data_IF_237008208615
#
_entry.id   IF_237008208615
#
_cell.length_a   1.000
_cell.length_b   1.000
_cell.length_c   1.000
_cell.angle_alpha   90.00
_cell.angle_beta   90.00
_cell.angle_gamma   90.00
#
_symmetry.space_group_name_H-M   'P 1'
#
loop_
_entity.id
_entity.type
_entity.pdbx_description
1 polymer ?
#
# COMPACT_ATOMS: atom_id res chain seq x y z
N UNK A 1 -24.37 15.64 -19.10
CA UNK A 1 -23.53 16.47 -18.70
C UNK A 1 -24.00 17.26 -17.18
N UNK A 2 -22.85 15.70 -16.09
CA UNK A 2 -22.88 15.94 -15.52
C UNK A 2 -22.33 17.25 -14.61
N UNK A 3 -22.67 18.23 -13.47
CA UNK A 3 -21.82 19.13 -13.51
C UNK A 3 -21.36 18.52 -11.93
N UNK A 4 -19.83 18.46 -12.68
CA UNK A 4 -18.96 18.06 -11.78
C UNK A 4 -18.80 19.05 -10.05
N UNK A 5 -18.84 18.25 -8.98
CA UNK A 5 -19.12 18.45 -7.95
C UNK A 5 -18.46 20.32 -7.83
N UNK A 6 -18.62 20.75 -7.51
CA UNK A 6 -17.64 22.05 -6.91
C UNK A 6 -16.48 21.47 -5.81
N UNK A 7 -15.59 21.43 -6.33
CA UNK A 7 -14.28 20.67 -5.24
C UNK A 7 -13.89 22.20 -4.58
N UNK A 8 -14.75 21.66 -3.21
CA UNK A 8 -14.67 22.99 -2.15
C UNK A 8 -13.09 22.46 -1.57
N UNK A 9 -12.06 23.85 -3.17
CA UNK A 9 -10.82 23.89 -2.15
C UNK A 9 -10.78 24.39 -0.90
N UNK A 10 -9.80 24.05 -0.39
CA UNK A 10 -9.51 24.12 1.02
C UNK A 10 -9.23 25.86 0.84
N UNK A 11 -8.60 26.70 0.07
CA UNK A 11 -8.20 28.35 -0.47
C UNK A 11 -9.63 28.88 -0.57
N UNK A 12 -10.52 28.06 -0.07
CA UNK A 12 -12.14 29.31 0.12
C UNK A 12 -12.02 29.73 1.55
N UNK A 13 -11.64 31.14 1.42
CA UNK A 13 -11.50 31.96 2.64
C UNK A 13 -13.21 31.48 3.61
N UNK A 14 -13.96 31.35 2.68
CA UNK A 14 -15.44 31.29 3.59
C UNK A 14 -15.68 30.04 3.85
N UNK A 15 -15.00 29.20 3.10
CA UNK A 15 -15.25 27.52 4.06
C UNK A 15 -14.62 27.56 5.48
N UNK A 16 -13.45 28.12 5.20
CA UNK A 16 -12.35 28.36 6.52
C UNK A 16 -13.16 28.47 7.62
N UNK A 17 -14.26 29.92 7.42
CA UNK A 17 -14.85 30.44 8.32
C UNK A 17 -15.79 29.87 9.33
N UNK A 18 -16.27 28.48 8.58
CA UNK A 18 -18.05 28.29 8.68
C UNK A 18 -17.40 26.48 9.87
N UNK A 19 -16.55 26.19 9.49
CA UNK A 19 -16.57 24.74 9.53
C UNK A 19 -15.46 24.53 11.51
N UNK A 20 -15.62 23.74 12.26
CA UNK A 20 -14.85 23.55 13.35
C UNK A 20 -14.40 22.19 13.17
N UNK A 21 -13.42 21.68 13.04
CA UNK A 21 -13.23 20.36 12.81
C UNK A 21 -14.07 19.79 14.22
N UNK A 22 -14.84 18.67 13.54
CA UNK A 22 -15.16 17.57 15.06
C UNK A 22 -14.63 16.97 15.90
N UNK A 23 -14.83 17.09 17.00
CA UNK A 23 -13.91 16.69 18.04
C UNK A 23 -13.98 15.04 17.71
N UNK A 24 -14.54 14.28 17.59
CA UNK A 24 -14.83 12.55 17.26
C UNK A 24 -13.40 12.73 16.32
N UNK A 25 -13.08 13.68 14.95
CA UNK A 25 -12.53 13.92 14.05
C UNK A 25 -10.99 13.92 14.51
N UNK A 26 -10.54 14.63 15.29
CA UNK A 26 -9.20 15.06 16.24
C UNK A 26 -9.11 14.14 16.92
N UNK A 27 -10.01 13.50 17.49
CA UNK A 27 -9.49 12.02 18.26
C UNK A 27 -9.77 10.61 17.45
N UNK A 28 -9.91 10.61 16.26
CA UNK A 28 -10.39 9.86 15.43
C UNK A 28 -9.03 8.42 15.43
N UNK A 29 -8.90 7.61 16.30
CA UNK A 29 -8.04 6.52 15.70
C UNK A 29 -7.38 6.03 14.24
N UNK A 30 -6.52 5.42 13.85
CA UNK A 30 -6.18 5.00 12.13
C UNK A 30 -5.20 3.66 12.61
N UNK A 31 -5.30 3.03 11.67
CA UNK A 31 -4.85 2.49 10.53
C UNK A 31 -3.69 2.72 10.06
N UNK A 32 -2.62 2.22 9.86
CA UNK A 32 -1.34 2.23 8.94
C UNK A 32 -1.24 1.04 7.78
N UNK A 33 -2.35 0.34 6.89
CA UNK A 33 -2.26 -1.04 6.61
C UNK A 33 -1.17 -1.54 5.67
N UNK A 34 -0.34 -0.11 5.26
CA UNK A 34 0.57 -0.66 4.35
C UNK A 34 1.76 0.51 4.71
N UNK A 35 2.77 -0.13 5.43
CA UNK A 35 4.40 0.87 5.15
C UNK A 35 5.31 -0.14 5.42
N UNK A 36 6.36 0.03 5.94
CA UNK A 36 7.92 -0.48 5.53
C UNK A 36 9.01 -0.02 7.16
N UNK A 37 7.54 0.06 8.54
CA UNK A 37 8.15 0.88 9.47
C UNK A 37 9.31 0.11 10.10
N UNK A 38 9.57 -1.50 10.05
CA UNK A 38 10.77 -1.92 9.92
C UNK A 38 12.36 -0.99 9.67
N UNK A 39 12.46 -0.09 8.65
CA UNK A 39 12.97 0.35 8.41
C UNK A 39 12.84 1.98 8.64
N UNK A 40 12.14 2.23 9.39
CA UNK A 40 11.70 4.15 10.07
C UNK A 40 12.54 3.84 11.47
N UNK A 41 12.91 5.41 11.53
CA UNK A 41 13.56 5.79 12.63
C UNK A 41 12.68 5.33 13.99
N UNK A 42 13.60 5.34 15.14
CA UNK A 42 12.35 5.35 17.14
C UNK A 42 11.93 6.36 16.57
N UNK A 43 12.13 7.78 16.51
CA UNK A 43 11.56 9.02 15.88
C UNK A 43 10.33 9.16 15.64
N UNK A 44 10.26 8.88 14.32
CA UNK A 44 9.06 8.19 13.19
C UNK A 44 8.14 7.34 13.64
N UNK A 45 8.31 6.09 14.44
CA UNK A 45 7.38 5.23 14.72
C UNK A 45 6.95 6.08 16.11
N UNK A 46 7.67 6.59 16.72
CA UNK A 46 7.02 7.91 17.89
C UNK A 46 5.79 8.76 17.50
N UNK A 47 6.29 9.37 16.37
CA UNK A 47 5.47 10.34 15.74
C UNK A 47 4.08 9.59 15.44
N UNK A 48 4.08 8.43 14.64
CA UNK A 48 2.55 7.57 14.08
C UNK A 48 2.05 7.75 15.77
N UNK A 49 2.54 6.57 16.78
CA UNK A 49 1.97 6.72 17.83
C UNK A 49 0.95 8.36 18.45
N UNK A 50 2.02 9.18 18.19
CA UNK A 50 1.51 10.72 19.00
C UNK A 50 0.20 11.21 18.16
N UNK A 51 0.44 10.84 16.55
CA UNK A 51 -0.63 11.04 15.59
C UNK A 51 -1.98 10.32 16.22
N UNK A 52 -1.71 9.41 16.82
CA UNK A 52 -3.28 8.76 17.20
C UNK A 52 -3.63 6.77 16.05
N UNK A 53 -2.07 6.74 15.97
CA UNK A 53 -1.59 5.50 15.22
C UNK A 53 -2.26 4.54 16.25
N UNK A 54 -2.84 3.20 15.90
CA UNK A 54 -3.29 2.47 16.88
C UNK A 54 -2.71 0.77 15.76
N UNK A 55 -2.79 0.86 15.31
CA UNK A 55 -2.83 -0.37 14.24
C UNK A 55 -1.51 -0.07 13.33
N UNK A 56 -0.95 -0.89 12.39
CA UNK A 56 0.30 -0.53 11.56
C UNK A 56 0.36 -2.05 11.20
N UNK A 57 0.35 -2.32 9.53
CA UNK A 57 0.76 -3.25 8.69
C UNK A 57 2.01 -3.25 8.53
N UNK A 58 3.38 -3.72 8.91
CA UNK A 58 4.65 -3.66 8.63
C UNK A 58 4.87 -4.45 7.22
N UNK A 59 4.85 -3.73 5.88
CA UNK A 59 5.64 -5.14 4.76
C UNK A 59 6.92 -4.98 4.71
N UNK A 60 7.12 -6.51 4.52
CA UNK A 60 8.47 -6.69 4.90
C UNK A 60 8.60 -7.37 3.32
N UNK A 61 8.79 -6.61 2.19
CA UNK A 61 9.26 -6.98 1.30
C UNK A 61 10.31 -7.18 0.75
N UNK A 62 11.14 -7.80 -0.26
CA UNK A 62 12.59 -7.60 -1.18
C UNK A 62 12.05 -6.31 -1.82
N UNK A 63 13.15 -4.95 -1.78
CA UNK A 63 12.93 -3.97 -2.82
C UNK A 63 14.35 -3.11 -3.29
N UNK A 64 14.27 -2.89 -4.82
CA UNK A 64 15.57 -2.94 -5.19
C UNK A 64 16.02 -1.56 -4.34
N UNK A 65 15.39 -0.98 -3.66
CA UNK A 65 15.73 0.62 -3.28
C UNK A 65 16.49 -0.25 -1.62
N UNK A 66 16.10 -1.29 -1.25
CA UNK A 66 16.50 -0.97 0.05
C UNK A 66 18.35 -1.13 0.02
N UNK A 67 19.13 -0.52 1.33
CA UNK A 67 20.49 -0.54 1.57
C UNK A 67 21.39 -1.80 1.12
N UNK A 68 20.62 -2.97 1.09
CA UNK A 68 21.30 -4.16 0.12
C UNK A 68 20.09 -4.80 -0.64
N UNK A 69 20.74 -5.42 -2.32
CA UNK A 69 19.65 -6.14 -2.88
C UNK A 69 19.65 -7.22 -2.76
N UNK A 70 18.49 -7.70 -2.27
CA UNK A 70 18.43 -9.28 -2.20
C UNK A 70 18.27 -9.85 -3.43
N UNK A 71 18.86 -10.78 -3.29
CA UNK A 71 19.71 -11.89 -4.47
C UNK A 71 18.99 -13.34 -4.71
N UNK A 72 19.06 -14.16 -3.30
CA UNK A 72 18.90 -14.94 -2.61
C UNK A 72 17.70 -15.35 -2.05
N UNK A 73 16.76 -16.72 -1.92
CA UNK A 73 15.45 -16.58 -0.91
C UNK A 73 16.31 -16.31 0.54
N UNK A 74 17.30 -16.52 1.02
CA UNK A 74 18.18 -16.54 2.40
C UNK A 74 18.02 -15.11 2.58
N UNK A 75 18.20 -14.00 1.66
CA UNK A 75 18.19 -12.33 2.01
C UNK A 75 16.93 -12.23 2.20
N UNK A 76 15.83 -12.61 1.22
CA UNK A 76 14.48 -12.16 1.73
C UNK A 76 14.25 -12.76 3.46
N UNK A 77 14.38 -13.72 3.56
CA UNK A 77 14.20 -14.75 4.86
C UNK A 77 14.97 -14.18 6.13
N UNK A 78 16.20 -13.03 5.79
CA UNK A 78 16.83 -12.70 6.79
C UNK A 78 16.19 -11.16 7.36
N UNK A 79 15.47 -10.71 6.20
CA UNK A 79 14.64 -9.68 6.11
C UNK A 79 13.34 -10.02 6.64
N UNK A 80 12.60 -10.85 6.93
CA UNK A 80 11.24 -11.59 7.42
C UNK A 80 11.49 -11.44 8.97
N UNK A 81 12.74 -12.97 8.48
CA UNK A 81 13.32 -12.71 10.32
C UNK A 81 13.90 -11.33 11.75
N UNK A 82 14.23 -10.21 10.51
CA UNK A 82 14.01 -9.28 11.23
C UNK A 82 13.09 -8.48 11.44
N UNK A 83 12.21 -8.53 10.72
CA UNK A 83 10.88 -7.93 10.89
C UNK A 83 10.27 -8.39 11.87
N UNK A 84 9.65 -9.55 12.14
CA UNK A 84 9.60 -10.61 13.41
C UNK A 84 10.29 -9.83 14.44
N UNK A 85 11.31 -9.86 14.53
CA UNK A 85 11.95 -9.51 15.59
C UNK A 85 11.28 -7.89 16.37
N UNK A 86 11.37 -6.86 15.04
CA UNK A 86 11.45 -5.87 15.10
C UNK A 86 9.60 -5.30 16.07
N UNK A 87 8.98 -6.08 15.03
CA UNK A 87 7.42 -6.06 15.45
C UNK A 87 7.87 -6.34 17.12
N UNK A 88 7.99 -6.74 17.77
CA UNK A 88 7.98 -6.96 19.08
C UNK A 88 8.02 -6.21 19.51
N UNK A 89 9.38 -5.31 19.06
CA UNK A 89 9.79 -3.96 19.80
C UNK A 89 8.99 -2.74 19.32
N UNK A 90 8.36 -2.98 18.54
CA UNK A 90 7.52 -2.25 18.24
C UNK A 90 6.69 -1.71 19.38
N UNK A 91 5.69 -2.65 19.09
CA UNK A 91 4.41 -2.67 19.84
C UNK A 91 5.00 -2.39 21.63
N UNK A 92 5.87 -2.90 22.09
CA UNK A 92 6.31 -2.67 23.74
C UNK A 92 7.09 -1.28 23.51
N UNK A 93 7.25 -0.34 22.85
CA UNK A 93 7.89 0.89 22.48
C UNK A 93 6.96 2.24 22.24
N UNK A 94 5.97 1.56 20.98
CA UNK A 94 5.29 2.69 20.20
C UNK A 94 3.88 2.76 20.86
N UNK A 95 3.67 1.24 21.69
CA UNK A 95 2.08 1.88 22.20
C UNK A 95 0.77 1.42 21.16
N UNK A 96 0.99 0.94 19.80
CA UNK A 96 0.43 0.22 19.00
C UNK A 96 0.23 -0.96 18.34
N UNK A 97 -0.65 -1.62 17.90
CA UNK A 97 -0.66 -3.16 17.39
C UNK A 97 0.12 -3.16 16.43
N UNK A 98 1.29 -3.94 16.00
CA UNK A 98 2.08 -4.21 14.52
C UNK A 98 1.79 -5.66 14.72
N UNK A 99 1.43 -5.57 12.92
CA UNK A 99 1.17 -6.77 11.56
C UNK A 99 2.34 -7.03 11.12
N UNK A 100 2.27 -8.26 10.49
CA UNK A 100 3.38 -8.34 9.38
C UNK A 100 2.72 -8.40 8.28
N UNK A 101 3.04 -7.76 7.17
CA UNK A 101 3.20 -8.23 5.96
C UNK A 101 4.19 -9.20 5.34
N UNK A 102 4.27 -10.24 4.93
CA UNK A 102 5.03 -10.80 4.17
C UNK A 102 5.34 -11.49 2.86
N UNK A 103 5.62 -10.72 1.61
CA UNK A 103 5.76 -11.57 0.37
C UNK A 103 7.20 -10.74 -0.29
N UNK A 104 7.03 -11.71 -1.92
CA UNK A 104 8.23 -11.65 -2.70
C UNK A 104 7.45 -10.81 -3.87
N UNK A 105 8.21 -9.49 -3.60
CA UNK A 105 8.26 -8.07 -4.57
C UNK A 105 8.73 -8.57 -6.09
N UNK A 106 7.92 -8.62 -7.13
CA UNK A 106 8.38 -9.16 -8.54
C UNK A 106 9.13 -7.77 -9.35
N UNK A 107 9.33 -6.81 -8.48
CA UNK A 107 10.15 -5.98 -8.67
C UNK A 107 11.67 -6.34 -8.49
N UNK A 108 12.31 -7.07 -7.87
CA UNK A 108 13.47 -8.09 -7.60
C UNK A 108 13.44 -9.10 -8.11
N UNK A 109 14.71 -9.72 -8.54
CA UNK A 109 14.42 -11.06 -9.45
C UNK A 109 15.32 -11.85 -8.08
N UNK A 110 14.92 -12.97 -7.43
CA UNK A 110 15.37 -13.55 -6.78
C UNK A 110 16.01 -15.02 -6.79
N UNK A 111 16.99 -15.49 -6.85
CA UNK A 111 17.55 -16.62 -7.05
C UNK A 111 16.79 -17.79 -6.37
N UNK A 112 16.59 -19.26 -6.64
CA UNK A 112 15.23 -20.02 -6.28
C UNK A 112 14.49 -19.57 -5.47
N UNK A 113 13.07 -19.02 -6.43
CA UNK A 113 11.55 -18.84 -5.31
C UNK A 113 11.17 -19.56 -4.66
N UNK A 114 11.18 -21.28 -5.59
CA UNK A 114 10.54 -22.26 -4.91
C UNK A 114 10.90 -22.07 -3.68
N UNK A 115 12.50 -22.07 -2.87
CA UNK A 115 12.84 -22.55 -1.62
C UNK A 115 12.25 -21.42 -0.74
N UNK A 116 12.38 -20.24 -0.96
CA UNK A 116 11.36 -18.59 -0.60
C UNK A 116 9.80 -19.05 -0.48
N UNK A 117 9.37 -19.52 -1.34
CA UNK A 117 8.01 -19.94 -1.18
C UNK A 117 7.41 -21.50 -0.36
N UNK A 118 8.03 -22.17 -0.26
CA UNK A 118 8.56 -22.83 0.68
C UNK A 118 8.80 -22.81 2.49
N UNK A 119 9.38 -22.08 2.58
CA UNK A 119 9.82 -21.16 3.82
C UNK A 119 8.32 -20.13 4.22
N UNK A 120 8.09 -19.39 2.93
CA UNK A 120 7.18 -18.44 3.59
C UNK A 120 5.58 -19.40 4.27
N UNK A 121 5.58 -20.46 3.74
CA UNK A 121 4.44 -21.77 4.31
C UNK A 121 4.56 -21.51 5.63
N UNK A 122 5.79 -21.66 6.38
CA UNK A 122 5.90 -21.27 8.30
C UNK A 122 5.82 -20.36 8.82
N UNK A 123 6.23 -19.09 7.82
CA UNK A 123 6.06 -17.57 8.13
C UNK A 123 4.33 -17.46 8.27
N UNK A 124 3.42 -17.65 7.20
CA UNK A 124 2.00 -17.57 7.55
C UNK A 124 1.50 -18.44 8.62
N UNK A 125 2.35 -19.26 9.33
CA UNK A 125 1.62 -19.92 10.68
C UNK A 125 1.59 -19.22 11.88
N UNK A 126 2.43 -18.05 12.02
CA UNK A 126 2.67 -17.13 12.89
C UNK A 126 1.42 -16.11 13.12
N UNK A 127 1.00 -16.14 14.03
CA UNK A 127 -0.16 -15.68 14.83
C UNK A 127 -0.09 -13.93 14.23
N UNK A 128 1.52 -13.37 14.40
CA UNK A 128 1.53 -12.55 13.96
C UNK A 128 1.79 -11.73 12.16
N UNK A 129 1.93 -12.88 11.60
CA UNK A 129 1.60 -12.79 9.97
C UNK A 129 0.11 -12.31 9.46
N UNK A 130 -0.63 -11.21 9.26
CA UNK A 130 -1.98 -10.77 8.89
C UNK A 130 -1.96 -10.54 7.65
N UNK A 131 -1.21 -10.92 6.60
CA UNK A 131 -0.94 -10.16 5.29
C UNK A 131 0.20 -11.20 4.60
N UNK A 132 0.00 -11.70 3.37
CA UNK A 132 0.80 -12.12 2.14
C UNK A 132 0.84 -10.91 1.43
N UNK A 133 2.41 -10.16 1.04
CA UNK A 133 2.14 -9.04 0.49
C UNK A 133 3.43 -8.25 0.99
N UNK A 134 4.12 -7.40 0.45
CA UNK A 134 3.49 -6.65 -1.06
C UNK A 134 3.91 -7.91 -2.10
N UNK A 135 3.19 -8.08 -3.22
CA UNK A 135 3.26 -8.66 -4.10
C UNK A 135 2.49 -8.20 -5.11
N UNK A 136 3.01 -8.92 -6.93
CA UNK A 136 1.76 -8.15 -8.10
C UNK A 136 3.39 -8.79 -9.22
N UNK A 137 2.20 -8.53 -10.38
CA UNK A 137 3.23 -8.31 -11.81
C UNK A 137 3.38 -6.46 -11.93
N UNK A 138 4.53 -6.54 -12.25
CA UNK A 138 4.96 -5.37 -12.41
C UNK A 138 5.36 -5.41 -13.63
N UNK A 139 4.71 -4.27 -14.32
CA UNK A 139 4.61 -3.98 -15.96
C UNK A 139 5.74 -3.74 -16.80
N UNK A 140 6.72 -3.17 -16.15
CA UNK A 140 8.18 -2.88 -16.61
C UNK A 140 9.00 -3.50 -15.67
N UNK A 141 10.53 -3.95 -16.30
CA UNK A 141 11.67 -4.96 -15.54
C UNK A 141 12.61 -4.20 -16.35
N UNK A 142 13.49 -4.37 -15.23
CA UNK A 142 14.72 -4.52 -15.36
C UNK A 142 15.49 -5.50 -16.59
N UNK A 143 16.02 -5.44 -17.52
CA UNK A 143 16.44 -6.62 -18.47
C UNK A 143 16.90 -7.86 -17.78
N UNK A 144 17.29 -7.88 -16.87
CA UNK A 144 17.97 -9.24 -15.81
C UNK A 144 16.85 -9.98 -14.44
N UNK A 145 15.84 -9.07 -14.93
CA UNK A 145 14.54 -8.93 -13.90
C UNK A 145 13.85 -11.03 -14.79
N UNK A 146 12.33 -10.76 -13.95
CA UNK A 146 11.25 -11.19 -14.34
C UNK A 146 11.02 -11.25 -15.27
N UNK A 147 10.75 -12.17 -16.27
CA UNK A 147 9.64 -12.56 -17.62
C UNK A 147 7.97 -12.43 -16.48
N UNK A 148 7.30 -12.15 -17.57
CA UNK A 148 6.02 -11.98 -17.26
C UNK A 148 5.54 -13.55 -16.63
N UNK A 149 5.85 -14.23 -17.80
CA UNK A 149 5.40 -15.62 -16.82
C UNK A 149 6.25 -16.68 -15.51
N UNK A 150 7.03 -15.41 -15.43
CA UNK A 150 8.13 -15.83 -14.06
C UNK A 150 7.04 -15.30 -13.20
N UNK A 151 6.96 -14.15 -13.19
CA UNK A 151 5.97 -12.91 -12.59
C UNK A 151 4.81 -13.77 -12.43
N UNK A 152 4.15 -13.80 -13.12
CA UNK A 152 2.96 -14.53 -12.60
C UNK A 152 2.78 -16.03 -11.83
N UNK A 153 3.60 -16.79 -12.11
CA UNK A 153 3.83 -18.12 -11.33
C UNK A 153 4.19 -17.73 -10.21
N UNK A 154 5.42 -16.96 -9.56
CA UNK A 154 5.96 -16.37 -8.22
C UNK A 154 4.51 -15.66 -7.62
N UNK A 155 3.23 -14.99 -7.99
CA UNK A 155 2.54 -14.23 -7.72
C UNK A 155 1.40 -15.09 -7.35
N UNK A 156 0.77 -16.04 -8.56
CA UNK A 156 -0.02 -16.74 -8.30
C UNK A 156 0.41 -18.10 -6.75
N UNK A 157 1.85 -18.52 -6.90
CA UNK A 157 2.35 -19.36 -5.92
C UNK A 157 2.06 -18.50 -4.51
N UNK A 158 2.06 -17.31 -4.32
CA UNK A 158 1.69 -16.57 -2.90
C UNK A 158 0.31 -16.52 -2.68
N UNK A 159 -0.60 -16.16 -3.74
CA UNK A 159 -2.39 -16.66 -3.44
C UNK A 159 -2.84 -17.67 -3.29
N UNK A 160 -2.13 -18.71 -3.89
CA UNK A 160 -1.97 -20.15 -3.09
C UNK A 160 -1.69 -20.10 -1.51
N UNK A 161 -0.69 -19.80 -1.22
CA UNK A 161 -0.45 -19.61 0.29
C UNK A 161 -1.51 -18.97 0.93
N UNK A 162 -1.70 -17.84 0.55
CA UNK A 162 -2.45 -16.98 1.34
C UNK A 162 -3.88 -17.27 1.36
N UNK A 163 -4.97 -17.74 -0.10
CA UNK A 163 -5.74 -18.85 0.05
C UNK A 163 -5.94 -19.88 1.36
N UNK A 164 -4.41 -20.74 1.57
CA UNK A 164 -4.41 -22.03 1.91
C UNK A 164 -4.56 -21.48 3.88
N UNK A 165 -3.73 -20.07 4.11
CA UNK A 165 -3.81 -19.32 5.58
C UNK A 165 -4.93 -19.13 5.97
N UNK A 166 -5.91 -18.76 5.24
CA UNK A 166 -6.90 -17.50 5.07
C UNK A 166 -6.39 -16.05 5.79
N UNK A 167 -5.10 -15.85 4.81
CA UNK A 167 -4.74 -14.36 5.27
C UNK A 167 -5.05 -13.73 4.07
N UNK A 168 -5.12 -12.27 3.75
CA UNK A 168 -5.48 -11.19 3.00
C UNK A 168 -4.56 -11.10 2.15
N UNK A 169 -4.29 -10.79 0.75
CA UNK A 169 -3.01 -10.31 -0.23
C UNK A 169 -2.94 -8.39 -0.26
N UNK A 170 -1.92 -8.08 0.29
CA UNK A 170 -1.87 -7.05 -0.43
C UNK A 170 -0.88 -7.19 -1.52
N UNK A 171 -1.35 -6.32 -2.74
CA UNK A 171 -1.25 -6.00 -4.40
C UNK A 171 -0.50 -4.56 -4.40
N UNK A 172 1.08 -4.95 -4.93
CA UNK A 172 1.88 -3.53 -5.43
C UNK A 172 1.08 -3.40 -6.45
N UNK A 173 0.22 -2.89 -6.86
CA UNK A 173 -0.43 -2.09 -8.36
C UNK A 173 0.74 -0.93 -8.44
N UNK A 174 0.78 -0.77 -9.83
CA UNK A 174 1.73 -0.39 -9.84
C UNK A 174 1.25 1.30 -10.88
N UNK A 175 2.30 2.17 -10.81
CA UNK A 175 1.72 3.73 -11.34
C UNK A 175 2.09 3.88 -12.35
N UNK A 176 2.48 2.82 -13.49
CA UNK A 176 3.22 2.89 -14.98
C UNK A 176 2.21 2.85 -15.70
N UNK A 177 2.34 4.56 -16.29
CA UNK A 177 1.34 4.87 -17.56
C UNK A 177 0.46 5.87 -17.14
N UNK A 178 0.57 6.42 -15.70
CA UNK A 178 0.05 7.82 -15.74
C UNK A 178 1.46 8.91 -16.28
N UNK A 179 0.55 10.11 -16.70
CA UNK A 179 1.50 11.16 -16.89
C UNK A 179 1.10 11.83 -15.33
N UNK A 180 2.70 11.63 -14.52
CA UNK A 180 2.75 11.83 -13.30
C UNK A 180 2.33 13.31 -13.34
N UNK A 181 1.52 13.55 -12.64
CA UNK A 181 0.79 15.16 -12.53
C UNK A 181 1.90 15.65 -11.35
N UNK A 182 2.73 15.32 -11.09
CA UNK A 182 4.01 16.27 -10.52
C UNK A 182 4.87 15.97 -11.48
N UNK A 183 5.92 16.90 -12.26
CA UNK A 183 7.05 16.77 -12.85
C UNK A 183 8.23 16.40 -11.50
N UNK A 184 9.02 15.13 -11.58
CA UNK A 184 9.98 14.89 -11.12
C UNK A 184 11.09 16.18 -10.78
N UNK A 185 11.25 16.63 -9.51
CA UNK A 185 12.22 17.96 -9.18
C UNK A 185 13.51 17.23 -8.73
N UNK A 186 14.27 17.64 -9.55
CA UNK A 186 15.71 16.77 -9.00
C UNK A 186 16.65 17.57 -7.80
N UNK A 187 16.21 19.03 -8.28
CA UNK A 187 16.51 20.16 -7.16
C UNK A 187 15.95 20.24 -5.53
N UNK A 188 14.59 19.06 -5.27
CA UNK A 188 14.34 18.53 -4.07
C UNK A 188 15.24 17.66 -3.63
N UNK A 189 15.96 17.08 -4.10
CA UNK A 189 17.48 15.81 -3.62
C UNK A 189 16.95 15.21 -2.76
N UNK A 190 16.13 14.47 -3.38
CA UNK A 190 15.76 13.19 -2.80
C UNK A 190 16.43 12.32 -3.31
N UNK A 191 17.57 11.92 -2.54
CA UNK A 191 19.24 10.61 -2.93
C UNK A 191 18.95 9.43 -3.48
N UNK A 192 19.02 9.14 -4.43
CA UNK A 192 18.78 7.57 -5.11
C UNK A 192 17.68 7.60 -5.86
N UNK A 193 16.75 8.27 -5.93
CA UNK A 193 15.74 8.40 -7.28
C UNK A 193 16.45 8.47 -8.94
N UNK A 194 17.45 9.21 -8.89
CA UNK A 194 18.53 9.21 -10.09
C UNK A 194 18.76 7.97 -10.40
N UNK A 195 18.93 7.06 -9.33
CA UNK A 195 19.43 5.28 -10.15
C UNK A 195 18.66 4.88 -10.42
N UNK A 196 17.20 5.03 -9.70
CA UNK A 196 16.29 4.09 -10.43
C UNK A 196 15.72 4.58 -12.12
N UNK A 197 15.60 6.01 -12.04
CA UNK A 197 15.73 6.32 -13.69
C UNK A 197 16.54 6.07 -14.61
N UNK A 198 17.58 5.70 -14.03
CA UNK A 198 19.13 5.19 -15.10
C UNK A 198 19.03 3.80 -15.25
N UNK A 199 17.94 2.71 -14.45
CA UNK A 199 17.93 1.56 -15.00
C UNK A 199 17.43 1.37 -16.59
N UNK A 200 17.78 0.60 -17.08
CA UNK A 200 17.56 0.26 -18.71
C UNK A 200 16.31 -1.08 -17.97
N UNK A 201 15.15 -0.49 -18.26
CA UNK A 201 13.35 -1.14 -18.21
C UNK A 201 12.93 -1.42 -19.34
N UNK A 202 12.73 -2.46 -19.78
CA UNK A 202 11.89 -3.43 -20.88
C UNK A 202 10.67 -3.21 -20.05
N UNK A 203 8.91 -2.89 -21.18
CA UNK A 203 8.28 -3.50 -20.90
C UNK A 203 8.05 -4.85 -20.92
N UNK A 204 7.43 -5.50 -20.02
CA UNK A 204 7.15 -7.14 -19.96
C UNK A 204 5.20 -6.76 -20.14
N UNK A 205 4.77 -6.17 -20.23
CA UNK A 205 3.25 -6.02 -20.28
C UNK A 205 3.14 -4.68 -21.69
N UNK A 206 2.32 -5.27 -22.87
CA UNK A 206 2.08 -4.08 -23.94
C UNK A 206 0.71 -3.24 -23.68
N UNK A 207 0.34 -2.58 -23.89
CA UNK A 207 -0.77 -2.23 -23.83
C UNK A 207 -1.09 -0.34 -23.67
N UNK A 208 -2.60 0.12 -23.76
CA UNK A 208 -2.75 1.16 -23.83
C UNK A 208 -2.54 1.72 -21.91
N UNK A 209 -2.91 0.56 -21.11
CA UNK A 209 -2.63 0.63 -19.97
C UNK A 209 -2.14 -0.36 -19.21
N UNK A 210 -0.96 -0.58 -18.98
CA UNK A 210 -0.37 -1.96 -19.01
C UNK A 210 0.05 -2.08 -17.17
N UNK A 211 -0.59 -1.08 -16.55
CA UNK A 211 -0.86 -1.13 -14.81
C UNK A 211 -2.42 -1.41 -14.36
N UNK A 212 -3.12 -1.15 -15.23
CA UNK A 212 -4.32 -2.12 -14.86
C UNK A 212 -4.29 -3.60 -15.59
N UNK A 213 -3.57 -3.89 -17.03
CA UNK A 213 -3.54 -4.83 -17.19
C UNK A 213 -2.72 -6.14 -16.17
N UNK A 214 -1.70 -5.16 -15.33
CA UNK A 214 -0.99 -6.09 -14.11
C UNK A 214 -1.79 -6.58 -13.17
N UNK A 215 -2.79 -5.35 -12.38
CA UNK A 215 -3.78 -5.78 -11.65
C UNK A 215 -4.98 -6.88 -12.07
N UNK A 216 -5.18 -6.73 -13.29
CA UNK A 216 -6.19 -7.96 -13.88
C UNK A 216 -5.69 -9.42 -14.05
N UNK A 217 -3.94 -9.36 -13.97
CA UNK A 217 -3.40 -10.88 -13.64
C UNK A 217 -3.05 -11.28 -12.60
N UNK A 218 -2.81 -10.33 -11.53
CA UNK A 218 -2.94 -10.62 -10.11
C UNK A 218 -4.20 -11.24 -9.75
N UNK A 219 -5.48 -9.82 -9.87
CA UNK A 219 -6.92 -10.79 -9.26
C UNK A 219 -7.06 -11.68 -10.31
N UNK A 220 -6.79 -12.31 -11.33
CA UNK A 220 -7.04 -13.70 -11.88
C UNK A 220 -6.44 -14.54 -11.29
N UNK A 221 -5.01 -14.13 -10.82
CA UNK A 221 -4.16 -15.38 -10.37
C UNK A 221 -4.70 -15.56 -8.52
N UNK A 222 -5.23 -14.61 -8.27
CA UNK A 222 -6.05 -14.81 -6.88
C UNK A 222 -7.39 -15.52 -6.92
N UNK A 223 -7.95 -15.48 -7.97
CA UNK A 223 -9.25 -16.02 -8.22
C UNK A 223 -9.11 -17.55 -8.88
N UNK A 224 -8.17 -17.57 -9.32
CA UNK A 224 -7.78 -19.30 -9.68
C UNK A 224 -6.99 -19.79 -8.42
N UNK A 225 -6.49 -19.52 -7.38
CA UNK A 225 -6.06 -19.57 -6.42
C UNK A 225 -6.75 -20.17 -5.40
N UNK A 226 -8.20 -19.15 -5.54
CA UNK A 226 -9.45 -19.88 -5.15
C UNK A 226 -9.26 -18.74 -3.39
N UNK A 227 -8.45 -17.93 -3.79
CA UNK A 227 -8.43 -16.31 -2.46
C UNK A 227 -9.89 -15.54 -2.82
N UNK A 228 -10.62 -15.12 -2.15
CA UNK A 228 -12.07 -14.93 -2.07
C UNK A 228 -11.47 -12.89 -2.44
N UNK A 229 -11.94 -11.95 -3.19
CA UNK A 229 -11.69 -10.77 -3.91
C UNK A 229 -11.73 -10.03 -2.40
N UNK A 230 -12.77 -9.95 -1.64
CA UNK A 230 -12.92 -9.61 -0.51
C UNK A 230 -11.35 -9.78 0.71
N UNK A 231 -10.63 -10.54 0.31
CA UNK A 231 -9.18 -10.63 1.18
C UNK A 231 -8.24 -9.88 0.09
N UNK A 232 -8.45 -9.44 -1.00
CA UNK A 232 -7.54 -8.60 -1.60
C UNK A 232 -7.77 -7.21 -1.55
N UNK A 233 -6.41 -6.49 -1.15
CA UNK A 233 -6.18 -5.08 -1.29
C UNK A 233 -5.37 -4.44 -2.25
N UNK A 234 -6.02 -3.93 -3.14
CA UNK A 234 -5.23 -3.04 -4.25
C UNK A 234 -4.36 -1.86 -3.71
N UNK A 235 -3.39 -2.15 -3.23
CA UNK A 235 -2.28 -0.58 -2.97
C UNK A 235 -1.77 -0.08 -4.22
N UNK A 236 -1.56 1.14 -3.75
CA UNK A 236 -1.44 2.27 -4.64
C UNK A 236 -2.33 2.33 -5.99
N UNK A 237 -4.24 2.26 -5.16
CA UNK A 237 -5.03 2.73 -6.01
C UNK A 237 -4.22 4.02 -6.45
N UNK A 238 -5.38 4.18 -8.55
CA UNK A 238 -5.08 5.15 -8.87
C UNK A 238 -6.51 5.54 -9.96
N UNK A 239 -6.72 6.53 -10.40
CA UNK A 239 -7.15 7.15 -11.14
C UNK A 239 -7.11 5.59 -12.62
N UNK A 240 -5.96 5.08 -12.85
CA UNK A 240 -5.98 3.90 -13.48
C UNK A 240 -6.71 2.58 -13.47
N UNK A 241 -6.65 2.62 -12.53
CA UNK A 241 -7.40 0.89 -11.85
C UNK A 241 -8.93 0.90 -10.83
N UNK A 242 -8.84 2.13 -10.20
CA UNK A 242 -9.82 2.65 -9.46
C UNK A 242 -11.38 1.98 -9.94
N UNK A 243 -11.73 2.64 -11.04
CA UNK A 243 -13.05 2.47 -11.60
C UNK A 243 -13.31 0.90 -12.02
N UNK A 244 -12.07 0.17 -12.76
CA UNK A 244 -12.50 -0.99 -12.76
C UNK A 244 -12.49 -2.36 -11.65
N UNK A 245 -11.79 -1.73 -10.60
CA UNK A 245 -11.85 -2.74 -9.21
C UNK A 245 -13.10 -2.34 -8.80
N UNK A 246 -13.49 -1.36 -8.38
CA UNK A 246 -14.95 -1.18 -8.02
C UNK A 246 -16.01 -1.54 -8.67
N UNK A 247 -15.64 -1.85 -10.12
CA UNK A 247 -17.29 -2.03 -10.96
C UNK A 247 -16.94 -3.46 -11.69
N UNK A 248 -15.76 -4.16 -11.29
CA UNK A 248 -15.81 -5.43 -11.69
C UNK A 248 -15.29 -6.62 -10.79
N UNK A 249 -14.75 -6.00 -9.68
CA UNK A 249 -14.45 -7.10 -8.14
C UNK A 249 -15.40 -6.26 -7.06
N UNK A 250 -14.87 -7.24 -5.88
CA UNK A 250 -14.92 -6.67 -4.91
C UNK A 250 -13.69 -6.54 -3.52
N UNK A 251 -12.58 -6.51 -4.17
CA UNK A 251 -11.29 -6.12 -3.75
C UNK A 251 -11.59 -4.63 -2.82
N UNK A 252 -10.72 -4.29 -1.85
CA UNK A 252 -10.28 -3.49 -1.25
C UNK A 252 -9.57 -2.33 -2.13
N UNK A 253 -9.45 -1.23 -1.92
CA UNK A 253 -9.10 -0.60 -2.55
C UNK A 253 -7.63 0.56 -1.40
N UNK A 254 -6.25 0.71 -1.54
CA UNK A 254 -6.01 1.67 -0.59
C UNK A 254 -5.14 2.93 -1.63
N UNK A 255 -5.35 3.61 -1.07
CA UNK A 255 -4.56 4.70 -1.69
C UNK A 255 -3.42 4.85 -0.81
N UNK A 256 -2.20 5.22 -1.46
CA UNK A 256 -1.16 5.33 -0.60
C UNK A 256 -0.82 6.90 -0.75
N UNK A 257 -1.07 8.06 0.13
CA UNK A 257 -1.18 8.80 0.50
C UNK A 257 0.33 9.75 1.31
N UNK A 258 0.91 8.85 1.39
CA UNK A 258 2.14 9.08 2.30
C UNK A 258 3.35 9.53 1.24
N UNK A 259 3.38 9.28 -0.08
CA UNK A 259 3.96 9.71 -0.66
C UNK A 259 3.39 10.22 -1.82
N UNK A 260 2.71 10.87 -2.32
CA UNK A 260 1.47 11.71 -2.88
C UNK A 260 2.55 12.48 -3.89
N UNK A 261 3.67 12.80 -3.94
CA UNK A 261 4.87 13.17 -4.81
C UNK A 261 5.17 12.12 -5.81
N UNK A 262 5.29 11.05 -4.91
CA UNK A 262 5.78 9.64 -5.88
C UNK A 262 4.53 8.59 -6.58
N UNK A 263 3.51 8.89 -6.04
CA UNK A 263 2.65 7.65 -6.71
C UNK A 263 1.14 8.91 -7.52
N UNK A 264 1.68 10.00 -7.37
CA UNK A 264 0.37 11.06 -7.95
C UNK A 264 -0.35 10.96 -7.54
N UNK A 265 -1.08 10.84 -6.34
CA UNK A 265 -2.63 10.47 -5.51
C UNK A 265 -2.07 11.40 -4.84
N UNK A 266 -3.84 12.45 -4.41
CA UNK A 266 -3.59 12.66 -3.16
C UNK A 266 -5.30 12.66 -2.44
N UNK A 267 -5.64 13.34 -1.96
CA UNK A 267 -6.42 13.39 -0.62
C UNK A 267 -7.80 13.37 -1.42
N UNK A 268 -7.66 14.62 -2.65
CA UNK A 268 -8.62 14.61 -3.43
C UNK A 268 -9.30 13.09 -4.04
N UNK A 269 -7.96 13.10 -4.81
CA UNK A 269 -8.56 11.58 -5.30
C UNK A 269 -9.51 10.71 -4.45
N UNK A 270 -8.98 10.30 -3.60
CA UNK A 270 -9.70 9.36 -2.04
C UNK A 270 -10.75 9.83 -2.45
N UNK A 271 -11.13 11.17 -1.85
CA UNK A 271 -12.75 11.93 -1.45
C UNK A 271 -13.40 12.12 -2.67
N UNK A 272 -12.79 11.83 -4.18
CA UNK A 272 -13.92 11.79 -4.80
C UNK A 272 -14.07 10.31 -5.59
N UNK A 273 -12.80 9.58 -5.15
CA UNK A 273 -13.55 7.85 -4.80
C UNK A 273 -14.56 7.61 -4.25
N UNK A 274 -14.35 8.23 -2.29
CA UNK A 274 -15.47 8.33 -1.70
C UNK A 274 -16.85 8.21 -2.52
N UNK A 275 -16.82 9.18 -2.79
CA UNK A 275 -17.67 10.39 -3.26
C UNK A 275 -18.80 9.36 -4.77
N UNK A 276 -17.69 9.23 -5.53
CA UNK A 276 -18.50 8.16 -6.87
C UNK A 276 -18.39 6.63 -6.28
N UNK A 277 -17.84 5.90 -5.04
CA UNK A 277 -18.11 4.48 -5.01
C UNK A 277 -18.65 3.95 -3.57
N UNK A 278 -18.74 4.79 -2.68
CA UNK A 278 -18.83 4.70 -0.99
C UNK A 278 -17.71 4.23 -0.76
N UNK A 279 -17.73 4.49 0.68
CA UNK A 279 -16.24 4.42 1.73
C UNK A 279 -15.82 2.91 2.09
N UNK A 280 -16.80 1.66 1.78
CA UNK A 280 -16.97 0.33 2.20
C UNK A 280 -16.10 -0.67 2.33
N UNK A 281 -14.88 -0.13 0.40
CA UNK A 281 -13.91 -1.11 0.42
C UNK A 281 -12.85 -0.32 -0.11
N UNK A 282 -12.78 1.45 0.71
CA UNK A 282 -11.64 2.30 0.22
C UNK A 282 -10.79 2.55 1.89
N UNK A 283 -9.19 2.90 1.52
CA UNK A 283 -8.59 2.43 2.53
C UNK A 283 -7.55 3.69 2.30
N UNK A 284 -6.95 3.82 2.96
CA UNK A 284 -5.41 4.89 2.89
C UNK A 284 -4.43 4.33 3.53
N UNK A 285 -3.55 4.01 3.00
CA UNK A 285 -1.99 3.57 3.75
C UNK A 285 -0.86 4.95 3.22
N UNK A 286 0.10 4.64 4.12
CA UNK A 286 1.39 5.46 3.86
C UNK A 286 2.92 4.91 2.64
N UNK A 287 2.91 3.91 2.91
CA UNK A 287 4.12 3.29 1.82
C UNK A 287 5.32 3.59 2.17
N UNK A 288 5.51 4.48 3.69
CA UNK A 288 6.15 5.10 4.34
C UNK A 288 7.78 4.13 4.94
N UNK A 289 8.79 4.48 4.44
CA UNK A 289 9.99 3.73 4.09
C UNK A 289 11.21 4.88 4.72
N UNK A 290 12.33 4.37 5.48
CA UNK A 290 13.84 5.09 5.73
C UNK A 290 14.49 5.68 4.50
N UNK A 291 14.40 5.32 2.93
CA UNK A 291 15.04 5.84 1.99
C UNK A 291 14.10 6.98 1.21
N UNK A 292 12.71 7.09 1.88
CA UNK A 292 11.65 7.69 1.12
C UNK A 292 11.58 9.08 2.27
N UNK A 293 10.58 9.97 1.94
CA UNK A 293 10.65 10.89 2.93
C UNK A 293 9.40 10.31 3.22
N UNK A 294 9.28 9.89 4.29
CA UNK A 294 8.16 9.66 5.59
C UNK A 294 7.28 10.95 6.03
N UNK A 295 6.47 10.60 6.13
CA UNK A 295 4.92 11.43 6.48
C UNK A 295 4.58 10.89 7.56
N UNK A 296 4.41 10.77 8.78
CA UNK A 296 3.86 9.83 9.80
C UNK A 296 2.36 10.73 10.15
N UNK A 297 2.03 11.79 10.14
CA UNK A 297 1.18 12.75 10.11
C UNK A 297 -0.07 12.40 8.63
N UNK A 298 0.64 11.64 7.92
CA UNK A 298 -0.48 11.64 6.36
C UNK A 298 -1.78 11.12 6.40
N UNK A 299 -2.01 9.97 7.32
CA UNK A 299 -3.31 9.80 7.70
C UNK A 299 -4.19 10.83 8.43
N UNK A 300 -3.59 11.26 9.32
CA UNK A 300 -4.13 12.31 10.20
C UNK A 300 -4.21 13.23 9.38
N UNK A 301 -3.52 13.74 8.47
CA UNK A 301 -3.76 14.98 7.83
C UNK A 301 -5.20 14.89 6.72
N UNK A 302 -4.64 13.48 5.93
CA UNK A 302 -5.73 12.96 5.49
C UNK A 302 -7.57 13.02 6.11
N UNK A 303 -7.59 12.78 7.29
CA UNK A 303 -9.08 12.98 8.16
C UNK A 303 -9.94 14.10 8.10
N UNK A 304 -8.51 15.23 7.68
CA UNK A 304 -8.57 16.87 8.18
C UNK A 304 -9.53 17.09 6.97
N UNK A 305 -8.44 16.97 6.00
CA UNK A 305 -8.98 16.99 4.43
C UNK A 305 -9.83 15.99 3.61
N UNK A 306 -10.02 15.25 3.73
CA UNK A 306 -11.09 14.49 3.63
C UNK A 306 -12.80 15.71 4.00
N UNK A 307 -12.55 15.64 5.34
CA UNK A 307 -13.94 16.34 5.69
C UNK A 307 -13.84 17.59 5.68
N UNK A 308 -12.81 18.29 5.32
CA UNK A 308 -12.74 19.49 4.41
C UNK A 308 -13.56 19.45 2.64
N UNK A 309 -12.91 18.38 2.20
CA UNK A 309 -13.48 18.07 1.03
C UNK A 309 -15.04 17.42 1.00
N UNK A 310 -15.96 17.56 2.07
CA UNK A 310 -16.84 17.37 2.58
C UNK A 310 -17.16 15.97 2.68
N UNK A 311 -16.56 14.71 3.07
CA UNK A 311 -16.97 13.64 3.56
C UNK A 311 -17.14 13.66 4.82
N UNK A 312 -18.42 12.35 5.10
CA UNK A 312 -18.77 12.95 6.26
C UNK A 312 -17.96 11.91 7.65
N UNK A 313 -17.65 12.03 8.69
CA UNK A 313 -17.24 11.48 9.28
C UNK A 313 -16.95 10.15 9.46
N UNK A 314 -18.45 9.45 9.34
CA UNK A 314 -18.70 8.46 9.27
C UNK A 314 -18.06 7.76 8.40
N UNK A 315 -17.67 7.77 7.15
CA UNK A 315 -17.21 7.51 6.43
C UNK A 315 -15.76 7.67 6.45
N UNK A 316 -15.60 8.49 6.55
CA UNK A 316 -13.92 9.10 7.23
C UNK A 316 -13.40 7.86 7.90
N UNK A 317 -14.35 7.50 9.31
CA UNK A 317 -13.39 7.06 10.16
C UNK A 317 -13.86 5.06 9.33
N UNK A 318 -14.61 4.97 8.42
CA UNK A 318 -14.76 3.70 7.56
C UNK A 318 -13.36 3.75 6.97
N UNK A 319 -12.51 4.96 6.17
CA UNK A 319 -11.75 4.41 5.69
C UNK A 319 -10.57 4.44 6.09
N UNK A 320 -10.28 5.21 7.42
CA UNK A 320 -8.85 5.16 7.72
C UNK A 320 -9.09 4.39 9.11
N UNK A 321 -10.19 3.97 9.80
CA UNK A 321 -10.28 3.22 11.06
C UNK A 321 -10.95 1.38 10.51
N UNK A 322 -11.71 1.59 10.17
CA UNK A 322 -12.77 0.25 10.11
C UNK A 322 -12.41 -0.80 9.14
N UNK A 323 -12.52 -0.08 7.84
CA UNK A 323 -11.62 -1.00 6.86
C UNK A 323 -10.28 -1.92 6.76
N UNK A 324 -9.31 -0.92 7.22
CA UNK A 324 -8.13 -1.78 7.46
C UNK A 324 -7.83 -2.54 8.71
N UNK A 325 -9.14 -2.19 9.88
CA UNK A 325 -8.79 -3.29 11.26
C UNK A 325 -9.98 -4.86 10.43
N UNK A 326 -10.61 -4.43 9.75
CA UNK A 326 -12.02 -5.67 9.24
C UNK A 326 -10.80 -6.56 8.54
N UNK A 327 -10.05 -6.12 7.52
CA UNK A 327 -9.53 -7.13 6.90
C UNK A 327 -8.18 -7.53 7.06
N UNK A 328 -7.33 -6.84 8.10
CA UNK A 328 -6.63 -7.05 8.65
C UNK A 328 -6.24 -7.61 9.84
N UNK A 329 -7.51 -7.79 10.63
CA UNK A 329 -7.97 -8.35 11.79
C UNK A 329 -7.33 -7.67 12.39
N UNK A 330 -6.95 -6.72 13.04
CA UNK A 330 -6.66 -5.79 14.65
C UNK A 330 -8.01 -5.62 15.52
N UNK A 331 -7.41 -6.16 16.91
CA UNK A 331 -7.86 -6.05 18.10
C UNK A 331 -9.17 -4.96 18.02
N UNK A 332 -10.62 -5.40 18.47
CA UNK A 332 -11.19 -4.55 18.51
C UNK A 332 -10.73 -3.43 19.86
#
# INVERSE_FOLDING_TARGET
MTDSHPTKRPTDAAYLDEQSLPRELLNLPWVDGHNHAHTLSWDDRERYALAGCEGMVMVASGYHWTPYRPVRAEDIRYLWDDAVNRRGAIERNHFFEAKLGLGIHTGVRIENPDELLEAMDAYCELDEVAVVGETGVTPRQHVEAWSLDEQVAVVGAQMELAASHDLPVILHTPNTGVERKREYRPELGVPGYEKNTTLDTEPVLDGENPALEAVRLDVEAANDAGLREERIVASHADGNNTSWLMAETDCYLSYTIGHSWLVGVDVADVADAIDEHGPERIMVDTDCANVLRTDPFAIKRATFELYRYGIDPEDIRRVVWENPREVYGFRQ
#
